data_IF_117601248205
#
_entry.id   IF_117601248205
#
_cell.length_a   1.000
_cell.length_b   1.000
_cell.length_c   1.000
_cell.angle_alpha   90.00
_cell.angle_beta   90.00
_cell.angle_gamma   90.00
#
_symmetry.space_group_name_H-M   'P 1'
#
loop_
_entity.id
_entity.type
_entity.pdbx_description
1 polymer ?
#
# COMPACT_ATOMS: atom_id res chain seq x y z
N UNK A 1 4.94 20.23 15.03
CA UNK A 1 6.16 20.91 13.57
C UNK A 1 4.79 22.04 13.12
N UNK A 2 5.76 22.82 13.27
CA UNK A 2 5.78 24.19 12.23
C UNK A 2 5.10 24.17 11.08
N UNK A 3 4.42 25.48 10.89
CA UNK A 3 3.78 25.44 9.61
C UNK A 3 4.34 25.93 8.86
N UNK A 4 4.62 25.81 7.39
CA UNK A 4 5.44 26.33 6.48
C UNK A 4 4.65 28.04 6.29
N UNK A 5 5.84 28.83 5.43
CA UNK A 5 4.71 29.99 5.47
C UNK A 5 4.54 29.80 3.58
N UNK A 6 3.57 30.19 3.41
CA UNK A 6 2.98 30.75 1.94
C UNK A 6 2.38 28.96 1.48
N UNK A 7 2.06 28.31 2.22
CA UNK A 7 1.21 27.38 2.07
C UNK A 7 -0.45 27.70 1.31
N UNK A 8 -1.18 28.70 1.49
CA UNK A 8 -2.21 29.13 1.67
C UNK A 8 -2.13 29.51 -0.01
N UNK A 9 -1.20 30.12 -0.52
CA UNK A 9 -1.35 30.65 -2.08
C UNK A 9 -0.82 29.25 -2.92
N UNK A 10 -0.17 28.33 -2.39
CA UNK A 10 0.25 27.31 -2.75
C UNK A 10 -1.06 26.33 -3.19
N UNK A 11 -1.76 26.31 -2.08
CA UNK A 11 -2.94 25.44 -2.05
C UNK A 11 -3.92 26.34 -3.24
N UNK A 12 -4.09 27.02 -3.39
CA UNK A 12 -4.93 28.46 -4.18
C UNK A 12 -4.46 27.86 -5.37
N UNK A 13 -3.17 28.14 -5.51
CA UNK A 13 -2.84 27.74 -7.07
C UNK A 13 -2.80 26.49 -7.66
N UNK A 14 -2.82 25.54 -6.85
CA UNK A 14 -3.33 24.27 -7.06
C UNK A 14 -4.52 24.31 -7.03
N UNK A 15 -5.44 24.58 -6.49
CA UNK A 15 -7.15 24.56 -6.99
C UNK A 15 -7.14 25.82 -8.21
N UNK A 16 -6.70 26.07 -8.55
CA UNK A 16 -6.91 26.92 -9.78
C UNK A 16 -6.27 26.28 -10.97
N UNK A 17 -5.62 25.15 -11.16
CA UNK A 17 -4.95 24.22 -11.75
C UNK A 17 -6.24 23.15 -12.05
N UNK A 18 -6.19 22.39 -10.64
CA UNK A 18 -7.14 21.36 -10.62
C UNK A 18 -8.55 21.24 -11.44
N UNK A 19 -9.34 21.95 -11.08
CA UNK A 19 -10.24 22.53 -10.67
C UNK A 19 -10.53 22.85 -12.12
N UNK A 20 -10.31 23.75 -12.90
CA UNK A 20 -10.44 23.92 -14.65
C UNK A 20 -9.99 22.60 -15.20
N UNK A 21 -8.99 21.56 -15.22
CA UNK A 21 -8.79 20.87 -15.04
C UNK A 21 -9.27 19.15 -15.48
N UNK A 22 -10.35 19.41 -14.37
CA UNK A 22 -11.16 18.79 -13.72
C UNK A 22 -12.99 18.66 -14.86
N UNK A 23 -12.95 20.16 -14.62
CA UNK A 23 -14.26 20.33 -15.81
C UNK A 23 -14.05 20.51 -17.20
N UNK A 24 -13.02 20.30 -17.31
CA UNK A 24 -12.14 20.14 -18.75
C UNK A 24 -12.19 18.75 -19.30
N UNK A 25 -11.89 17.95 -18.64
CA UNK A 25 -11.34 17.02 -18.70
C UNK A 25 -12.71 15.73 -18.60
N UNK A 26 -12.97 15.83 -17.47
CA UNK A 26 -14.41 15.07 -17.21
C UNK A 26 -15.48 15.26 -18.28
N UNK A 27 -15.44 16.68 -18.43
CA UNK A 27 -16.88 17.49 -19.48
C UNK A 27 -16.67 16.73 -20.91
N UNK A 28 -15.35 16.91 -21.16
CA UNK A 28 -14.69 15.80 -22.63
C UNK A 28 -15.06 14.49 -22.14
N UNK A 29 -14.79 13.66 -21.54
CA UNK A 29 -14.99 12.35 -21.69
C UNK A 29 -16.34 12.17 -21.49
N UNK A 30 -16.93 12.87 -20.87
CA UNK A 30 -18.32 12.84 -20.82
C UNK A 30 -19.01 12.44 -22.45
N UNK A 31 -18.47 14.01 -22.72
CA UNK A 31 -19.10 14.12 -24.57
C UNK A 31 -18.47 12.90 -25.54
N UNK A 32 -17.08 12.36 -24.86
CA UNK A 32 -16.99 11.52 -25.72
C UNK A 32 -17.83 10.43 -25.83
N UNK A 33 -17.80 10.10 -24.40
CA UNK A 33 -19.15 8.41 -24.05
C UNK A 33 -20.48 8.43 -24.39
N UNK A 34 -20.33 9.86 -24.27
CA UNK A 34 -21.86 10.18 -25.15
C UNK A 34 -22.39 10.21 -26.10
N UNK A 35 -21.56 10.59 -27.26
CA UNK A 35 -21.09 9.81 -28.53
C UNK A 35 -21.01 8.19 -28.97
N UNK A 36 -20.97 7.53 -28.27
CA UNK A 36 -20.47 5.95 -28.24
C UNK A 36 -21.61 5.30 -28.28
N UNK A 37 -21.73 4.30 -28.71
CA UNK A 37 -23.15 3.51 -29.01
C UNK A 37 -22.43 1.97 -28.49
N UNK A 38 -21.14 1.83 -27.86
CA UNK A 38 -20.83 0.83 -27.48
C UNK A 38 -20.65 0.63 -25.92
N UNK A 39 -21.52 1.36 -25.16
CA UNK A 39 -21.31 1.62 -23.71
C UNK A 39 -22.04 0.35 -22.61
N UNK A 40 -21.25 -0.34 -21.91
CA UNK A 40 -21.51 -1.92 -21.20
C UNK A 40 -21.84 -1.01 -20.48
N UNK A 41 -22.89 -1.66 -19.01
CA UNK A 41 -23.40 -1.66 -17.76
C UNK A 41 -22.65 -3.01 -16.89
N UNK A 42 -21.99 -2.59 -15.62
CA UNK A 42 -21.83 -3.71 -14.63
C UNK A 42 -22.88 -3.67 -13.70
N UNK A 43 -23.64 -4.54 -13.46
CA UNK A 43 -24.58 -4.37 -12.34
C UNK A 43 -24.61 -5.38 -12.20
N UNK A 44 -24.47 -5.43 -10.30
CA UNK A 44 -24.98 -6.71 -9.40
C UNK A 44 -26.43 -7.18 -9.74
N UNK A 45 -26.99 -7.94 -9.76
CA UNK A 45 -28.68 -8.69 -9.19
C UNK A 45 -29.22 -7.82 -8.15
N UNK A 46 -28.63 -7.95 -6.86
CA UNK A 46 -28.58 -7.30 -5.38
C UNK A 46 -29.21 -6.08 -5.65
N UNK A 47 -28.04 -4.91 -6.64
CA UNK A 47 -28.17 -3.84 -6.78
C UNK A 47 -29.71 -3.30 -6.91
N UNK A 48 -30.53 -3.74 -7.51
CA UNK A 48 -32.30 -3.63 -7.78
C UNK A 48 -33.20 -3.21 -6.55
N UNK A 49 -32.70 -3.77 -5.39
CA UNK A 49 -33.26 -3.74 -4.31
C UNK A 49 -32.90 -2.88 -3.46
N UNK A 50 -31.49 -2.43 -3.60
CA UNK A 50 -31.52 -0.55 -2.81
C UNK A 50 -32.15 0.22 -3.26
N UNK A 51 -32.74 0.29 -1.45
CA UNK A 51 -33.41 2.09 -1.53
C UNK A 51 -32.65 3.67 -2.24
N UNK A 52 -33.63 3.96 -2.45
CA UNK A 52 -32.90 6.06 -2.78
C UNK A 52 -32.77 6.27 -1.10
N UNK A 53 -32.13 7.03 -1.26
CA UNK A 53 -32.33 7.76 0.10
C UNK A 53 -31.80 9.10 0.14
N UNK A 54 -32.65 9.91 -0.49
CA UNK A 54 -32.51 11.39 -0.83
C UNK A 54 -31.83 12.16 -0.13
N UNK A 55 -31.68 12.38 1.09
CA UNK A 55 -31.26 12.72 2.46
C UNK A 55 -29.14 12.48 2.05
N UNK A 56 -28.67 11.55 1.67
CA UNK A 56 -27.84 11.23 1.14
C UNK A 56 -27.04 11.72 0.49
N UNK A 57 -27.96 12.67 -0.48
CA UNK A 57 -27.05 13.90 -1.56
C UNK A 57 -26.33 14.94 -0.72
N UNK A 58 -26.61 15.27 0.48
CA UNK A 58 -25.87 16.13 1.35
C UNK A 58 -24.41 15.64 1.87
N UNK A 59 -24.27 14.62 2.49
CA UNK A 59 -22.89 14.12 2.63
C UNK A 59 -21.71 13.57 0.80
N UNK A 60 -22.69 13.40 -0.18
CA UNK A 60 -22.00 13.18 -1.62
C UNK A 60 -22.07 14.41 -1.69
N UNK A 61 -22.27 15.41 -2.07
CA UNK A 61 -22.15 16.58 -2.35
C UNK A 61 -20.43 17.35 -1.32
N UNK A 62 -20.60 17.16 0.38
CA UNK A 62 -19.88 17.48 1.02
C UNK A 62 -18.34 17.39 0.77
N UNK A 63 -18.13 16.00 -0.34
CA UNK A 63 -16.78 16.23 -0.58
C UNK A 63 -16.10 16.93 -1.61
N UNK A 64 -16.96 17.80 -2.44
CA UNK A 64 -16.28 19.16 -3.20
C UNK A 64 -16.01 20.13 -2.18
N UNK A 65 -16.80 20.14 -1.53
CA UNK A 65 -16.32 21.12 -0.19
C UNK A 65 -14.99 20.63 0.64
N UNK A 66 -14.88 19.65 0.85
CA UNK A 66 -14.06 18.46 1.76
C UNK A 66 -12.79 18.79 0.75
N UNK A 67 -12.73 18.25 -0.47
CA UNK A 67 -11.46 18.94 -1.41
C UNK A 67 -10.98 20.14 -1.55
N UNK A 68 -11.33 21.03 -1.33
CA UNK A 68 -11.17 22.57 -0.81
C UNK A 68 -10.82 22.71 0.07
N UNK A 69 -11.20 22.44 1.15
CA UNK A 69 -10.74 22.26 2.12
C UNK A 69 -9.35 21.71 2.71
N UNK A 70 -9.29 20.69 2.35
CA UNK A 70 -8.19 19.77 2.24
C UNK A 70 -6.67 20.32 2.30
N UNK A 71 -6.79 21.43 1.14
CA UNK A 71 -5.52 21.86 1.23
C UNK A 71 -5.38 23.02 1.82
N UNK A 72 -6.25 23.35 3.27
CA UNK A 72 -5.97 23.63 4.04
C UNK A 72 -5.02 23.65 5.37
N UNK A 73 -4.89 22.18 5.39
CA UNK A 73 -4.58 21.45 6.41
C UNK A 73 -3.04 20.45 6.37
N UNK A 74 -2.01 20.92 5.19
CA UNK A 74 -1.30 20.12 5.15
C UNK A 74 -0.18 21.75 5.74
N UNK A 75 1.23 20.72 6.41
CA UNK A 75 2.27 21.73 7.44
C UNK A 75 3.53 21.89 6.72
N UNK A 76 3.87 21.07 5.13
CA UNK A 76 4.84 21.29 4.73
C UNK A 76 4.32 21.57 3.19
N UNK A 77 5.08 22.15 2.14
CA UNK A 77 5.16 22.40 0.87
C UNK A 77 4.91 21.02 -0.23
N UNK A 78 6.08 20.15 0.51
CA UNK A 78 6.09 18.38 0.09
C UNK A 78 4.93 17.80 0.31
N UNK A 79 4.53 18.33 1.39
CA UNK A 79 2.69 17.49 1.67
C UNK A 79 1.43 18.24 0.57
N UNK A 80 1.94 19.46 0.53
CA UNK A 80 0.91 20.07 -0.27
C UNK A 80 0.89 19.56 -1.60
N UNK A 81 2.22 19.21 -2.27
CA UNK A 81 2.15 18.94 -3.34
C UNK A 81 1.97 17.39 -3.85
N UNK A 82 2.27 16.67 -2.67
CA UNK A 82 1.98 15.44 -2.66
C UNK A 82 0.85 14.60 -3.09
N UNK A 83 -0.32 15.40 -1.61
CA UNK A 83 -1.56 15.60 -1.95
C UNK A 83 -1.97 16.41 -3.37
N UNK A 84 -1.87 17.11 -3.31
CA UNK A 84 -2.47 17.69 -5.00
C UNK A 84 -2.00 16.88 -6.33
N UNK A 85 -0.77 16.25 -6.51
CA UNK A 85 -0.11 15.40 -7.16
C UNK A 85 -0.77 13.96 -7.06
N UNK A 86 -2.07 13.69 -5.79
CA UNK A 86 -2.30 12.28 -5.73
C UNK A 86 -3.62 12.50 -6.13
N UNK A 87 -4.83 13.93 -6.09
CA UNK A 87 -5.57 14.13 -6.45
C UNK A 87 -5.31 13.97 -8.54
N UNK A 88 -4.47 14.49 -8.70
CA UNK A 88 -4.58 15.17 -10.55
C UNK A 88 -4.31 13.58 -10.70
N UNK A 89 -3.18 12.50 -9.95
CA UNK A 89 -3.04 11.28 -10.42
C UNK A 89 -4.56 9.96 -10.55
N UNK A 90 -5.40 10.68 -9.28
CA UNK A 90 -6.68 10.06 -9.55
C UNK A 90 -7.12 10.09 -10.41
N UNK A 91 -7.52 11.49 -10.77
CA UNK A 91 -8.20 12.25 -11.94
C UNK A 91 -7.52 11.34 -13.48
N UNK A 92 -6.58 11.66 -13.89
CA UNK A 92 -5.70 11.29 -15.18
C UNK A 92 -6.15 9.91 -15.30
N UNK A 93 -5.80 8.80 -14.16
CA UNK A 93 -6.33 7.10 -13.56
C UNK A 93 -7.60 7.18 -14.01
N UNK A 94 -9.05 7.43 -13.38
CA UNK A 94 -9.99 7.79 -13.68
C UNK A 94 -10.24 7.94 -15.25
N UNK A 95 -10.03 9.21 -15.72
CA UNK A 95 -10.75 9.85 -17.30
C UNK A 95 -10.03 8.76 -18.11
N UNK A 96 -8.62 8.25 -17.48
CA UNK A 96 -8.45 7.43 -19.11
C UNK A 96 -9.03 6.00 -18.99
N UNK A 97 -9.44 5.79 -17.98
CA UNK A 97 -10.88 4.21 -17.76
C UNK A 97 -11.75 4.46 -18.58
N UNK A 98 -12.59 6.04 -18.01
CA UNK A 98 -13.55 5.93 -18.69
C UNK A 98 -13.54 6.55 -20.48
N UNK A 99 -12.49 6.95 -20.67
CA UNK A 99 -12.38 6.72 -22.54
C UNK A 99 -11.95 5.71 -22.91
N UNK A 100 -10.99 4.61 -22.27
CA UNK A 100 -10.77 3.12 -22.82
C UNK A 100 -11.81 2.21 -22.51
N UNK A 101 -12.59 2.72 -21.52
CA UNK A 101 -13.88 1.02 -20.97
C UNK A 101 -14.96 1.85 -20.57
N UNK A 102 -15.86 3.18 -21.02
CA UNK A 102 -17.01 3.80 -20.78
C UNK A 102 -17.57 2.78 -20.47
N UNK A 103 -18.48 3.29 -19.28
CA UNK A 103 -19.69 2.16 -18.83
C UNK A 103 -20.43 3.07 -18.01
N UNK A 104 -21.89 2.64 -18.04
CA UNK A 104 -23.04 3.45 -17.74
C UNK A 104 -23.88 2.93 -16.89
N UNK A 105 -24.27 3.86 -15.81
CA UNK A 105 -25.07 3.70 -14.97
C UNK A 105 -26.69 3.18 -15.68
N UNK A 106 -27.58 2.30 -15.05
CA UNK A 106 -28.18 1.79 -15.86
C UNK A 106 -29.68 2.46 -14.91
N UNK A 107 -29.84 2.42 -13.75
CA UNK A 107 -31.10 3.12 -12.79
C UNK A 107 -31.57 4.29 -13.28
N UNK A 108 -32.65 4.53 -14.13
CA UNK A 108 -34.01 5.78 -13.58
C UNK A 108 -34.25 6.25 -12.40
N UNK A 109 -33.70 7.63 -12.04
CA UNK A 109 -34.10 7.65 -10.80
C UNK A 109 -35.82 8.38 -10.60
N UNK A 110 -36.80 7.95 -9.93
CA UNK A 110 -37.29 8.77 -9.65
C UNK A 110 -37.83 10.19 -9.34
N UNK A 111 -38.96 10.94 -9.86
CA UNK A 111 -38.48 12.12 -9.45
C UNK A 111 -38.76 12.79 -7.96
N UNK A 112 -37.84 13.82 -7.75
CA UNK A 112 -37.77 14.13 -6.16
C UNK A 112 -38.00 15.47 -5.86
N UNK A 113 -38.99 15.78 -5.01
CA UNK A 113 -39.43 17.32 -4.95
C UNK A 113 -38.42 17.90 -3.71
N UNK A 114 -39.03 19.15 -3.95
CA UNK A 114 -37.88 20.04 -2.16
C UNK A 114 -36.46 20.41 -2.68
N UNK A 115 -35.79 20.37 -1.45
CA UNK A 115 -34.34 20.78 -1.50
C UNK A 115 -33.46 19.56 -2.12
N UNK A 116 -33.69 18.11 -1.64
CA UNK A 116 -32.89 17.45 -1.91
C UNK A 116 -33.16 16.74 -3.56
N UNK A 117 -34.22 17.14 -4.27
CA UNK A 117 -34.46 17.28 -5.58
C UNK A 117 -33.66 18.39 -6.35
N UNK A 118 -33.52 19.19 -5.79
CA UNK A 118 -33.15 20.23 -6.11
C UNK A 118 -31.47 20.11 -6.26
N UNK A 119 -31.10 19.90 -5.33
CA UNK A 119 -29.45 19.27 -5.05
C UNK A 119 -28.71 18.26 -6.38
N UNK A 120 -30.18 16.84 -6.66
CA UNK A 120 -30.07 16.27 -7.53
C UNK A 120 -29.66 16.55 -8.67
N UNK A 121 -30.90 17.66 -9.32
CA UNK A 121 -30.80 17.81 -10.54
C UNK A 121 -29.45 19.17 -11.07
N UNK A 122 -29.18 19.88 -10.05
CA UNK A 122 -27.83 20.61 -10.17
C UNK A 122 -26.71 19.56 -10.38
N UNK A 123 -26.76 18.31 -9.72
CA UNK A 123 -25.80 17.20 -9.54
C UNK A 123 -25.84 16.30 -11.30
N UNK A 124 -27.15 16.35 -11.64
CA UNK A 124 -27.36 15.85 -12.88
C UNK A 124 -27.03 16.87 -14.26
N UNK A 125 -27.24 18.07 -13.76
CA UNK A 125 -26.73 19.24 -15.06
C UNK A 125 -25.03 19.04 -15.63
N UNK A 126 -24.31 18.32 -14.22
CA UNK A 126 -22.97 18.23 -14.63
C UNK A 126 -22.04 16.96 -14.77
N UNK A 127 -22.75 15.94 -13.85
CA UNK A 127 -22.79 14.59 -13.60
C UNK A 127 -23.18 13.54 -14.90
N UNK A 128 -22.79 13.09 -16.14
CA UNK A 128 -23.78 12.10 -16.92
C UNK A 128 -23.25 10.77 -16.63
N UNK A 129 -24.18 9.89 -16.52
CA UNK A 129 -24.37 8.53 -16.17
C UNK A 129 -23.53 7.38 -17.12
N UNK A 130 -21.94 8.62 -17.04
CA UNK A 130 -21.23 7.91 -18.53
C UNK A 130 -19.66 7.55 -17.83
N UNK A 131 -18.89 8.24 -16.46
CA UNK A 131 -18.45 7.84 -16.38
C UNK A 131 -17.83 7.18 -14.54
N UNK A 132 -18.56 5.64 -14.91
CA UNK A 132 -18.65 4.93 -13.55
C UNK A 132 -17.39 4.30 -12.87
N UNK A 133 -16.76 3.63 -13.64
CA UNK A 133 -16.06 2.61 -12.94
C UNK A 133 -14.04 3.13 -13.51
N UNK A 134 -13.39 3.39 -12.98
CA UNK A 134 -13.34 3.54 -11.32
C UNK A 134 -13.49 4.96 -10.90
N UNK A 135 -15.02 4.79 -9.48
CA UNK A 135 -15.40 6.04 -8.79
C UNK A 135 -14.22 6.70 -8.81
N UNK A 136 -13.91 7.64 -9.30
CA UNK A 136 -13.59 9.39 -9.26
C UNK A 136 -13.82 9.77 -7.83
N UNK A 137 -15.18 9.84 -7.32
CA UNK A 137 -15.37 10.12 -6.56
C UNK A 137 -15.32 9.59 -4.95
N UNK A 138 -14.88 7.98 -5.12
CA UNK A 138 -14.62 7.43 -3.95
C UNK A 138 -12.92 7.31 -4.00
N UNK A 139 -12.98 7.19 -5.43
CA UNK A 139 -10.59 8.12 -5.02
C UNK A 139 -10.29 8.89 -5.13
N UNK A 140 -10.92 10.40 -4.58
CA UNK A 140 -10.75 11.39 -3.67
C UNK A 140 -11.37 10.85 -2.94
N UNK A 141 -12.63 10.90 -2.37
CA UNK A 141 -12.75 10.59 -0.98
C UNK A 141 -11.36 10.00 -0.31
N UNK A 142 -11.32 8.52 -0.48
CA UNK A 142 -9.89 7.96 -0.14
C UNK A 142 -8.31 8.90 0.16
N UNK A 143 -8.49 9.62 -1.04
CA UNK A 143 -7.44 10.83 -0.87
C UNK A 143 -7.45 11.85 0.35
N UNK A 144 -8.79 12.65 -0.30
CA UNK A 144 -8.65 13.45 1.46
C UNK A 144 -9.21 12.58 2.68
N UNK A 145 -10.04 11.42 2.46
CA UNK A 145 -9.93 11.00 4.24
C UNK A 145 -8.34 10.63 4.45
N UNK A 146 -7.52 10.06 3.65
CA UNK A 146 -6.14 10.06 4.43
C UNK A 146 -5.60 11.19 4.78
N UNK A 147 -5.66 12.13 4.24
CA UNK A 147 -5.37 14.01 4.71
C UNK A 147 -5.95 14.11 5.69
N UNK A 148 -7.49 14.15 5.99
CA UNK A 148 -8.07 14.39 7.33
C UNK A 148 -7.50 13.61 8.50
N UNK A 149 -7.57 12.37 8.05
CA UNK A 149 -7.71 11.34 9.50
C UNK A 149 -6.09 11.32 9.90
N UNK A 150 -5.15 12.20 9.16
CA UNK A 150 -3.64 12.22 9.84
C UNK A 150 -3.69 14.66 10.61
N UNK A 151 -4.71 14.51 10.38
CA UNK A 151 -4.67 16.21 10.58
C UNK A 151 -5.33 15.92 12.06
N UNK A 152 -6.28 14.85 12.03
CA UNK A 152 -7.14 15.36 12.95
C UNK A 152 -6.71 14.48 14.60
N UNK A 153 -6.21 14.94 15.60
CA UNK A 153 -5.46 14.29 16.69
C UNK A 153 -6.53 13.87 17.62
N UNK A 154 -7.82 14.63 17.97
CA UNK A 154 -8.43 14.08 19.21
C UNK A 154 -9.61 13.09 18.78
N UNK A 155 -9.40 11.92 19.50
CA UNK A 155 -9.92 10.69 18.70
C UNK A 155 -11.69 10.84 18.85
N UNK A 156 -12.26 11.60 19.92
CA UNK A 156 -14.03 11.74 19.15
C UNK A 156 -13.82 12.10 17.85
N UNK A 157 -13.20 13.88 17.17
CA UNK A 157 -13.26 14.47 16.32
C UNK A 157 -13.00 13.51 15.48
N UNK A 158 -11.55 12.46 15.05
CA UNK A 158 -11.13 11.38 14.63
C UNK A 158 -12.33 10.53 14.28
N UNK A 159 -12.92 9.79 15.37
CA UNK A 159 -13.99 9.01 14.38
C UNK A 159 -15.17 9.78 14.17
N UNK A 160 -15.87 11.19 14.45
CA UNK A 160 -16.81 11.83 13.59
C UNK A 160 -16.49 12.59 12.11
N UNK A 161 -14.68 12.06 11.92
CA UNK A 161 -14.47 12.09 10.20
C UNK A 161 -14.55 11.22 9.93
N UNK A 162 -13.68 9.80 9.91
CA UNK A 162 -14.16 8.75 9.79
C UNK A 162 -15.46 8.30 9.48
N UNK A 163 -16.81 8.37 10.51
CA UNK A 163 -18.04 8.67 10.75
C UNK A 163 -18.66 8.55 9.00
N UNK A 164 -18.43 10.19 8.92
CA UNK A 164 -18.42 11.32 8.33
C UNK A 164 -18.03 10.78 6.93
N UNK A 165 -16.86 10.21 6.52
CA UNK A 165 -16.14 10.06 5.79
C UNK A 165 -17.05 8.58 4.66
N UNK A 166 -17.25 7.27 5.80
CA UNK A 166 -17.89 6.52 6.02
C UNK A 166 -19.13 6.90 5.26
N UNK A 167 -19.95 7.53 5.69
CA UNK A 167 -21.39 8.24 5.01
C UNK A 167 -21.12 8.83 3.84
N UNK A 168 -20.21 9.49 3.27
CA UNK A 168 -19.78 9.84 2.18
C UNK A 168 -19.71 8.75 1.26
N UNK A 169 -18.85 7.50 1.71
CA UNK A 169 -18.90 5.85 0.51
C UNK A 169 -20.04 5.32 0.74
N UNK A 170 -20.83 5.58 1.85
CA UNK A 170 -22.07 4.96 1.39
C UNK A 170 -22.90 6.15 0.64
N UNK A 171 -22.85 6.81 0.87
CA UNK A 171 -23.76 7.82 -0.12
C UNK A 171 -24.07 7.73 -2.24
N UNK A 172 -22.41 7.43 -2.12
CA UNK A 172 -22.37 7.26 -3.46
C UNK A 172 -23.63 5.79 -4.31
N UNK A 173 -23.78 4.94 -3.45
CA UNK A 173 -24.69 4.00 -3.89
C UNK A 173 -26.27 3.93 -3.33
N UNK A 174 -26.19 5.37 -2.13
CA UNK A 174 -27.53 4.94 -2.04
C UNK A 174 -28.54 6.31 -2.60
N UNK A 175 -27.68 7.07 -3.01
CA UNK A 175 -27.81 8.22 -4.06
C UNK A 175 -28.09 7.63 -5.71
N UNK A 176 -27.66 6.43 -5.69
CA UNK A 176 -27.76 5.60 -7.03
C UNK A 176 -27.11 6.57 -8.47
N UNK A 177 -26.00 6.80 -7.92
CA UNK A 177 -24.77 7.48 -8.87
C UNK A 177 -23.94 6.83 -9.13
N UNK A 178 -23.35 5.31 -8.67
CA UNK A 178 -22.70 4.68 -9.00
C UNK A 178 -22.97 3.56 -8.76
N UNK A 179 -22.50 2.12 -9.47
CA UNK A 179 -22.62 1.00 -9.21
C UNK A 179 -21.69 0.35 -8.22
N UNK A 180 -21.68 -0.93 -7.76
CA UNK A 180 -21.60 -0.96 -6.61
C UNK A 180 -19.31 -1.28 -6.83
N UNK A 181 -19.53 -2.33 -8.18
CA UNK A 181 -18.48 -2.26 -8.90
C UNK A 181 -16.98 -1.05 -8.83
N UNK A 182 -17.50 -0.11 -9.09
CA UNK A 182 -17.28 1.74 -8.64
C UNK A 182 -16.25 1.74 -7.77
N UNK A 183 -17.34 1.22 -6.58
CA UNK A 183 -16.40 1.84 -4.92
C UNK A 183 -15.02 0.72 -4.56
N UNK A 184 -15.21 -0.80 -5.38
CA UNK A 184 -13.87 -1.06 -4.76
C UNK A 184 -12.95 -0.58 -5.66
N UNK A 185 -13.45 -0.32 -6.94
CA UNK A 185 -11.98 0.41 -8.49
C UNK A 185 -11.84 1.77 -7.87
N UNK A 186 -12.54 2.65 -7.64
CA UNK A 186 -12.13 3.64 -7.19
C UNK A 186 -11.55 3.70 -5.71
N UNK A 187 -11.65 3.39 -4.79
CA UNK A 187 -10.98 3.02 -3.66
C UNK A 187 -9.29 2.43 -3.84
N UNK A 188 -9.68 1.73 -4.74
CA UNK A 188 -8.27 0.74 -4.84
C UNK A 188 -7.30 1.85 -5.60
N UNK A 189 -8.09 2.58 -6.52
CA UNK A 189 -7.34 3.68 -7.15
C UNK A 189 -6.70 5.04 -6.41
N UNK A 190 -7.55 5.14 -5.99
CA UNK A 190 -7.31 6.27 -4.82
C UNK A 190 -6.31 5.67 -4.03
N UNK A 191 -6.47 4.73 -2.95
CA UNK A 191 -4.82 3.83 -2.70
C UNK A 191 -3.43 3.79 -3.54
N UNK A 192 -4.06 3.55 -4.45
CA UNK A 192 -2.92 3.70 -5.75
C UNK A 192 -2.18 5.00 -6.00
N UNK A 193 -2.78 5.98 -5.61
CA UNK A 193 -3.00 7.28 -5.81
C UNK A 193 -1.61 8.14 -4.19
N UNK A 194 -1.97 7.30 -3.37
CA UNK A 194 -1.94 7.47 -2.27
C UNK A 194 -0.45 6.72 -1.77
N UNK A 195 -0.69 5.66 -2.54
CA UNK A 195 0.63 4.52 -2.52
C UNK A 195 1.72 5.46 -3.36
N UNK A 196 1.15 5.70 -4.45
CA UNK A 196 2.09 6.97 -5.41
C UNK A 196 2.78 7.59 -4.86
N UNK A 197 1.83 8.74 -4.15
CA UNK A 197 2.66 9.88 -3.69
C UNK A 197 2.70 9.40 -1.68
N UNK A 198 3.53 9.03 -1.29
CA UNK A 198 3.23 8.61 0.33
C UNK A 198 3.44 9.91 1.11
N UNK A 199 3.18 10.11 1.84
CA UNK A 199 3.07 11.15 2.72
C UNK A 199 4.88 10.98 3.82
N UNK A 200 4.88 9.99 4.19
CA UNK A 200 6.12 10.11 4.72
C UNK A 200 7.45 9.05 3.89
N UNK A 201 8.92 8.97 3.80
CA UNK A 201 9.71 8.42 2.89
C UNK A 201 9.69 9.20 1.40
N UNK A 202 10.81 8.19 1.14
CA UNK A 202 11.16 8.19 -0.86
C UNK A 202 9.81 8.24 -1.77
N UNK A 203 9.74 8.89 -2.51
CA UNK A 203 8.74 7.97 -3.28
C UNK A 203 9.04 6.70 -4.44
N UNK A 204 8.08 6.21 -4.32
CA UNK A 204 8.31 4.32 -4.94
C UNK A 204 9.68 4.32 -6.12
N UNK A 205 9.27 5.50 -6.85
CA UNK A 205 9.92 5.35 -8.34
C UNK A 205 11.24 6.19 -8.22
N UNK A 206 11.50 6.85 -7.07
CA UNK A 206 12.73 7.83 -7.34
C UNK A 206 14.12 6.56 -7.22
N UNK A 207 14.22 5.05 -6.73
CA UNK A 207 14.45 4.66 -6.12
C UNK A 207 14.54 2.86 -7.17
N UNK A 208 13.47 3.37 -8.56
CA UNK A 208 13.12 2.48 -9.36
C UNK A 208 14.60 2.31 -10.16
N UNK A 209 14.77 0.95 -10.34
CA UNK A 209 15.94 0.46 -10.88
C UNK A 209 16.03 -1.43 -11.20
N UNK A 210 15.66 -1.07 -13.07
CA UNK A 210 15.28 -2.43 -13.70
C UNK A 210 16.41 -3.44 -12.85
N UNK A 211 15.63 -4.35 -12.47
CA UNK A 211 16.53 -5.52 -11.92
C UNK A 211 17.78 -6.38 -12.64
N UNK A 212 18.74 -6.35 -12.05
CA UNK A 212 19.95 -6.98 -12.74
C UNK A 212 20.17 -8.31 -12.46
N UNK A 213 19.73 -8.95 -11.33
CA UNK A 213 19.78 -10.23 -11.25
C UNK A 213 18.42 -11.08 -12.16
N UNK A 214 18.66 -12.02 -12.32
CA UNK A 214 17.97 -13.09 -13.15
C UNK A 214 16.88 -13.36 -12.13
N UNK A 215 16.86 -13.69 -10.97
CA UNK A 215 16.90 -14.37 -10.20
C UNK A 215 14.82 -13.28 -9.94
N UNK A 216 15.10 -12.30 -9.68
CA UNK A 216 14.13 -11.29 -8.85
C UNK A 216 13.27 -11.24 -10.70
N UNK A 217 13.57 -11.55 -11.69
CA UNK A 217 12.92 -11.45 -13.30
C UNK A 217 11.93 -12.94 -13.09
N UNK A 218 12.80 -14.12 -12.71
CA UNK A 218 11.75 -15.28 -12.37
C UNK A 218 10.67 -15.11 -11.58
N UNK A 219 10.91 -14.76 -10.39
CA UNK A 219 9.91 -13.92 -9.69
C UNK A 219 8.88 -13.06 -9.84
N UNK A 220 9.36 -11.95 -10.71
CA UNK A 220 8.51 -11.16 -11.05
C UNK A 220 7.45 -11.76 -12.11
N UNK A 221 7.90 -12.85 -13.18
CA UNK A 221 7.42 -13.75 -14.19
C UNK A 221 6.41 -14.07 -13.34
N UNK A 222 6.84 -15.19 -12.15
CA UNK A 222 5.80 -15.92 -11.45
C UNK A 222 5.03 -15.08 -10.91
N UNK A 223 5.01 -14.21 -10.45
CA UNK A 223 3.91 -13.17 -9.66
C UNK A 223 2.78 -12.74 -10.88
N UNK A 224 3.39 -12.17 -12.07
CA UNK A 224 2.76 -11.40 -13.04
C UNK A 224 1.77 -12.53 -13.78
N UNK A 225 2.77 -14.05 -14.24
CA UNK A 225 1.56 -15.33 -14.29
C UNK A 225 0.23 -15.59 -13.11
N UNK A 226 0.73 -15.53 -12.01
CA UNK A 226 -0.44 -15.64 -11.36
C UNK A 226 -0.92 -14.34 -11.16
N UNK A 227 -0.89 -13.27 -11.39
CA UNK A 227 -1.73 -11.90 -11.79
C UNK A 227 -2.41 -12.33 -12.56
N UNK A 228 -2.19 -12.84 -14.04
CA UNK A 228 -3.09 -12.51 -15.26
C UNK A 228 -3.83 -13.90 -15.10
N UNK A 229 -3.79 -14.89 -14.14
CA UNK A 229 -4.30 -16.13 -14.29
C UNK A 229 -5.37 -16.00 -13.27
N UNK A 230 -5.47 -14.90 -12.26
CA UNK A 230 -6.41 -14.81 -11.26
C UNK A 230 -7.14 -13.17 -12.25
N UNK A 231 -6.72 -12.28 -12.78
CA UNK A 231 -7.38 -11.42 -13.72
C UNK A 231 -8.16 -12.42 -15.19
N UNK A 232 -7.87 -12.98 -15.35
CA UNK A 232 -8.49 -13.72 -16.66
C UNK A 232 -9.66 -14.96 -16.06
N UNK A 233 -9.54 -15.40 -14.78
CA UNK A 233 -10.29 -16.32 -14.03
C UNK A 233 -11.76 -15.06 -13.41
N UNK A 234 -11.15 -13.99 -13.07
CA UNK A 234 -12.31 -12.62 -12.73
C UNK A 234 -12.96 -12.80 -14.16
N UNK A 235 -11.81 -11.72 -15.02
CA UNK A 235 -12.77 -11.67 -16.08
C UNK A 235 -13.98 -12.71 -16.57
N UNK A 236 -13.27 -14.29 -16.78
CA UNK A 236 -14.00 -15.05 -17.15
C UNK A 236 -15.20 -15.52 -16.70
N UNK A 237 -15.56 -15.26 -15.08
CA UNK A 237 -16.35 -15.85 -14.26
C UNK A 237 -17.69 -14.92 -13.93
N UNK A 238 -17.14 -13.60 -14.05
CA UNK A 238 -17.88 -12.41 -13.82
C UNK A 238 -18.48 -12.24 -12.94
N UNK A 239 -19.12 -10.76 -12.47
CA UNK A 239 -19.58 -10.89 -11.05
C UNK A 239 -18.82 -11.14 -9.98
N UNK A 240 -18.95 -12.31 -9.12
CA UNK A 240 -17.91 -12.34 -7.63
C UNK A 240 -17.03 -12.77 -7.86
N UNK A 241 -16.27 -13.47 -8.69
CA UNK A 241 -15.22 -13.58 -9.91
C UNK A 241 -14.56 -12.34 -9.71
N UNK A 242 -14.86 -10.91 -10.13
CA UNK A 242 -14.39 -9.52 -10.10
C UNK A 242 -13.38 -9.82 -8.91
N UNK A 243 -14.18 -9.94 -7.79
CA UNK A 243 -12.97 -9.65 -6.32
C UNK A 243 -11.36 -10.54 -6.82
N UNK A 244 -11.52 -11.23 -7.54
CA UNK A 244 -9.98 -11.84 -8.06
C UNK A 244 -9.49 -10.89 -8.98
N UNK A 245 -9.88 -9.78 -8.99
CA UNK A 245 -8.66 -8.62 -9.47
C UNK A 245 -8.14 -7.89 -8.41
N UNK A 246 -8.23 -8.06 -7.21
CA UNK A 246 -7.97 -7.65 -6.13
C UNK A 246 -6.45 -8.32 -5.76
N UNK A 247 -6.22 -9.52 -5.63
CA UNK A 247 -5.22 -10.50 -5.25
C UNK A 247 -4.86 -10.20 -7.13
N UNK A 248 -5.29 -10.28 -7.87
CA UNK A 248 -4.33 -9.92 -9.22
C UNK A 248 -3.97 -8.49 -8.85
N UNK A 249 -4.16 -7.37 -8.82
CA UNK A 249 -3.45 -5.96 -8.47
C UNK A 249 -2.43 -6.44 -7.20
N UNK A 250 -2.48 -7.12 -6.86
CA UNK A 250 -2.15 -6.86 -5.20
C UNK A 250 -0.18 -8.10 -5.67
N UNK A 251 -0.73 -8.94 -6.77
CA UNK A 251 0.28 -9.52 -6.81
C UNK A 251 1.10 -9.25 -8.18
N UNK A 252 0.56 -8.15 -8.90
CA UNK A 252 1.15 -7.62 -9.94
C UNK A 252 2.12 -6.48 -9.72
N UNK A 253 1.71 -5.68 -8.46
CA UNK A 253 2.26 -4.71 -7.35
C UNK A 253 3.61 -5.70 -6.94
N UNK A 254 3.76 -7.06 -6.29
CA UNK A 254 4.69 -7.63 -6.17
C UNK A 254 5.72 -7.97 -7.25
N UNK A 255 5.33 -8.18 -8.44
CA UNK A 255 6.25 -8.17 -9.34
C UNK A 255 6.69 -7.01 -9.47
N UNK A 256 6.00 -5.78 -9.67
CA UNK A 256 6.90 -4.76 -9.93
C UNK A 256 8.03 -4.53 -9.11
N UNK A 257 7.57 -4.68 -7.90
CA UNK A 257 8.46 -4.67 -6.59
C UNK A 257 10.05 -5.91 -6.77
N UNK A 258 9.67 -6.77 -7.08
CA UNK A 258 10.82 -7.55 -7.88
C UNK A 258 11.84 -7.15 -9.36
N UNK A 259 10.85 -6.35 -10.05
CA UNK A 259 11.26 -5.93 -11.24
C UNK A 259 12.18 -4.66 -11.23
N UNK A 260 11.64 -4.26 -10.35
CA UNK A 260 11.69 -2.59 -10.35
C UNK A 260 11.73 -1.75 -9.34
N UNK A 261 10.78 -1.68 -8.50
CA UNK A 261 10.29 -0.72 -7.44
C UNK A 261 11.80 -0.99 -5.31
N UNK A 262 12.52 -2.60 -5.96
CA UNK A 262 12.73 -2.93 -5.05
C UNK A 262 11.68 -3.53 -3.51
N UNK A 263 12.71 -3.44 -2.11
CA UNK A 263 12.00 -3.47 -1.21
C UNK A 263 10.95 -2.59 -0.46
N UNK A 264 11.45 -1.19 -1.33
CA UNK A 264 10.71 -0.02 -0.89
C UNK A 264 9.33 0.61 -1.09
N UNK A 265 8.78 -1.05 -2.13
CA UNK A 265 7.84 -0.43 -2.96
C UNK A 265 6.28 -1.26 -1.68
N UNK A 266 7.35 -1.90 -0.65
CA UNK A 266 6.30 -2.24 0.21
C UNK A 266 5.78 -1.50 1.15
N UNK A 267 6.63 -0.34 1.40
CA UNK A 267 6.32 0.94 2.02
C UNK A 267 6.28 0.19 3.10
N UNK A 268 7.20 -0.15 4.06
CA UNK A 268 7.26 -0.33 5.12
C UNK A 268 8.17 0.83 5.66
N UNK A 269 7.46 1.58 6.64
CA UNK A 269 7.87 2.60 7.24
C UNK A 269 9.68 2.16 8.44
N UNK A 270 10.02 3.01 9.34
CA UNK A 270 11.21 2.80 10.10
C UNK A 270 10.67 2.21 11.62
N UNK A 271 9.06 2.60 11.80
CA UNK A 271 8.64 1.84 13.00
C UNK A 271 8.08 0.44 12.75
N UNK A 272 8.26 -0.23 11.56
CA UNK A 272 7.84 -1.46 10.97
C UNK A 272 6.46 -1.26 10.78
N UNK A 273 5.70 -0.13 10.19
CA UNK A 273 4.28 -0.32 9.88
C UNK A 273 4.24 -0.35 8.68
N UNK A 274 3.61 -0.82 7.44
CA UNK A 274 3.45 -0.67 6.41
C UNK A 274 2.34 0.94 6.07
N UNK A 275 2.25 1.45 5.20
CA UNK A 275 1.54 2.63 4.76
C UNK A 275 -0.05 1.97 4.75
N UNK A 276 -1.06 2.78 4.55
CA UNK A 276 -2.24 2.21 4.80
C UNK A 276 -2.40 2.36 3.04
N UNK A 277 -1.74 2.71 2.09
CA UNK A 277 -2.00 2.54 0.66
C UNK A 277 -1.98 1.24 0.66
N UNK A 278 0.03 0.71 0.98
CA UNK A 278 0.38 -0.43 0.96
C UNK A 278 -0.36 -1.56 1.43
N UNK A 279 -1.19 -1.58 2.56
CA UNK A 279 -2.11 -2.17 3.27
C UNK A 279 -3.02 -2.91 2.64
N UNK A 280 -3.58 -1.94 1.87
CA UNK A 280 -5.04 -1.52 1.05
C UNK A 280 -4.80 -2.50 -0.42
N UNK A 281 -3.46 -1.73 -1.09
CA UNK A 281 -3.08 -2.44 -2.30
C UNK A 281 -2.71 -3.60 -1.95
N UNK A 282 -1.90 -3.88 -1.40
CA UNK A 282 -1.19 -5.27 -0.63
C UNK A 282 -1.64 -6.19 0.10
N UNK A 283 -3.41 -5.92 0.26
CA UNK A 283 -3.86 -6.65 1.59
C UNK A 283 -3.70 -8.26 0.94
N UNK A 284 -4.17 -8.72 0.02
CA UNK A 284 -4.55 -10.08 -0.45
C UNK A 284 -2.82 -10.98 -0.60
N UNK A 285 -1.75 -10.34 -1.32
CA UNK A 285 -0.68 -10.91 -0.93
C UNK A 285 -0.03 -11.17 0.79
N UNK A 286 -0.05 -9.79 1.50
CA UNK A 286 0.11 -10.06 3.06
C UNK A 286 -0.63 -10.90 3.72
N UNK A 287 -1.69 -11.26 3.67
CA UNK A 287 -2.75 -12.00 4.12
C UNK A 287 -2.46 -13.67 4.23
N UNK A 288 -1.84 -13.75 2.41
CA UNK A 288 -1.02 -15.47 2.07
C UNK A 288 -0.02 -15.12 2.79
N UNK A 289 1.05 -13.89 2.29
CA UNK A 289 2.26 -14.07 3.38
C UNK A 289 2.36 -14.37 4.60
N UNK A 290 1.40 -13.52 5.16
CA UNK A 290 1.33 -13.48 6.93
C UNK A 290 0.90 -15.63 7.21
N UNK A 291 -0.46 -15.93 6.42
CA UNK A 291 -0.86 -17.21 6.76
C UNK A 291 0.74 -18.37 5.79
N UNK A 292 1.42 -18.10 5.07
CA UNK A 292 2.80 -18.91 5.19
C UNK A 292 3.68 -18.83 6.14
N UNK A 293 3.81 -17.72 6.30
CA UNK A 293 5.07 -17.53 8.09
C UNK A 293 4.14 -18.59 9.24
N UNK A 294 3.12 -17.72 8.94
CA UNK A 294 2.59 -19.63 10.49
C UNK A 294 2.72 -20.68 10.19
N UNK A 295 2.03 -20.72 9.37
CA UNK A 295 1.86 -22.64 8.79
C UNK A 295 3.28 -22.94 8.67
N UNK A 296 4.23 -22.54 7.78
CA UNK A 296 5.71 -22.58 7.70
C UNK A 296 6.50 -22.99 9.14
N UNK A 297 6.00 -22.25 9.81
CA UNK A 297 6.83 -22.44 11.39
C UNK A 297 6.03 -22.60 12.41
N UNK A 298 4.90 -23.21 11.89
CA UNK A 298 4.16 -23.79 13.17
C UNK A 298 4.78 -24.86 14.14
N UNK A 299 5.85 -25.43 14.06
CA UNK A 299 5.96 -26.59 14.27
C UNK A 299 7.45 -26.10 15.70
N UNK A 300 8.10 -24.94 14.96
CA UNK A 300 9.40 -24.06 15.68
C UNK A 300 9.37 -22.31 15.63
N UNK A 301 7.82 -22.34 16.18
CA UNK A 301 7.49 -20.88 15.90
C UNK A 301 8.52 -19.58 16.75
N UNK A 302 9.10 -20.41 17.98
CA UNK A 302 10.07 -19.54 19.02
C UNK A 302 11.32 -19.11 18.03
N UNK A 303 11.62 -17.92 18.42
CA UNK A 303 13.32 -17.66 18.09
C UNK A 303 14.24 -18.70 19.10
N UNK A 304 15.50 -18.57 18.26
CA UNK A 304 16.84 -19.64 18.70
C UNK A 304 17.76 -18.54 18.65
N UNK A 305 18.50 -18.39 20.01
CA UNK A 305 19.59 -18.14 20.80
C UNK A 305 21.01 -18.58 19.18
N UNK A 306 21.64 -17.36 18.91
CA UNK A 306 22.43 -17.92 18.02
C UNK A 306 23.91 -17.99 18.79
N UNK A 307 24.27 -16.70 19.75
CA UNK A 307 24.99 -16.55 20.73
C UNK A 307 24.73 -14.96 21.48
N UNK A 308 25.24 -15.01 22.54
CA UNK A 308 25.65 -13.30 23.18
C UNK A 308 24.20 -12.60 23.38
N UNK A 309 23.21 -13.50 23.21
CA UNK A 309 22.02 -12.86 23.57
C UNK A 309 21.36 -12.37 22.62
N UNK A 310 21.93 -12.86 20.99
CA UNK A 310 21.25 -12.31 20.08
C UNK A 310 20.33 -13.73 19.45
N UNK A 311 19.42 -13.05 19.08
CA UNK A 311 18.33 -14.50 18.68
C UNK A 311 17.88 -14.42 17.68
N UNK A 312 17.59 -15.41 16.41
CA UNK A 312 17.31 -15.44 15.13
C UNK A 312 15.61 -16.14 15.12
N UNK A 313 14.96 -15.42 14.44
CA UNK A 313 13.53 -16.21 14.24
C UNK A 313 12.89 -15.40 13.10
N UNK A 314 11.54 -15.47 13.08
CA UNK A 314 10.47 -15.44 12.09
C UNK A 314 9.53 -14.17 12.54
N UNK A 315 9.18 -13.33 11.85
CA UNK A 315 8.84 -11.75 12.25
C UNK A 315 7.98 -12.41 13.93
N UNK A 316 8.15 -11.59 14.92
CA UNK A 316 6.71 -12.09 16.06
C UNK A 316 5.60 -11.53 15.90
N UNK A 317 4.89 -12.13 16.79
CA UNK A 317 3.59 -11.41 17.20
C UNK A 317 3.94 -10.56 18.42
N UNK A 318 2.86 -9.31 18.59
CA UNK A 318 3.36 -8.39 19.91
C UNK A 318 3.45 -9.25 20.93
N UNK A 319 3.20 -10.12 21.69
CA UNK A 319 3.76 -10.72 22.87
C UNK A 319 5.35 -11.21 23.18
N UNK A 320 5.21 -11.78 21.81
CA UNK A 320 6.67 -12.70 21.61
C UNK A 320 7.63 -11.37 21.13
N UNK A 321 7.47 -10.37 20.72
CA UNK A 321 8.30 -9.09 20.63
C UNK A 321 8.79 -8.19 22.32
N UNK A 322 7.88 -8.34 22.92
CA UNK A 322 8.09 -7.77 24.25
C UNK A 322 9.23 -8.60 24.92
N UNK A 323 9.13 -10.04 24.63
CA UNK A 323 10.45 -10.17 25.15
C UNK A 323 11.77 -9.74 25.17
N UNK A 324 12.06 -8.90 24.00
CA UNK A 324 13.39 -8.70 23.13
C UNK A 324 13.73 -7.45 23.65
N UNK A 325 14.81 -6.76 23.91
CA UNK A 325 14.91 -5.44 24.41
C UNK A 325 14.91 -4.65 22.95
N UNK A 326 15.82 -5.22 21.82
CA UNK A 326 15.54 -4.96 20.36
C UNK A 326 15.12 -5.37 19.28
N UNK A 327 14.87 -5.41 18.22
CA UNK A 327 14.90 -5.73 16.73
C UNK A 327 15.24 -5.06 15.88
N UNK A 328 15.91 -6.25 14.96
CA UNK A 328 16.31 -6.13 13.72
C UNK A 328 16.08 -7.09 13.02
N UNK A 329 15.08 -6.09 11.78
CA UNK A 329 13.79 -6.79 10.83
C UNK A 329 14.75 -6.13 9.30
N UNK A 330 14.74 -7.22 8.89
CA UNK A 330 14.97 -8.02 7.43
C UNK A 330 13.89 -8.05 6.69
N UNK A 331 12.88 -7.75 6.80
CA UNK A 331 11.44 -8.16 6.49
C UNK A 331 10.31 -7.20 5.72
N UNK A 332 10.80 -6.96 4.20
CA UNK A 332 10.21 -5.54 3.65
C UNK A 332 8.28 -5.68 3.48
N UNK A 333 7.90 -7.11 3.53
CA UNK A 333 6.72 -7.59 3.40
C UNK A 333 5.87 -7.67 4.92
N UNK A 334 5.86 -8.13 5.69
CA UNK A 334 5.24 -8.20 6.90
C UNK A 334 5.39 -6.99 7.82
N UNK A 335 3.89 -6.26 7.97
CA UNK A 335 4.30 -5.57 9.53
C UNK A 335 5.39 -6.10 10.57
N UNK A 336 5.59 -5.09 11.47
CA UNK A 336 6.32 -5.65 13.03
C UNK A 336 5.34 -4.78 14.39
N UNK A 337 5.54 -5.93 15.25
CA UNK A 337 5.10 -4.91 16.17
C UNK A 337 5.92 -3.94 16.45
N UNK A 338 5.40 -2.88 17.72
CA UNK A 338 6.23 -1.85 18.16
C UNK A 338 7.22 -2.31 19.10
N UNK A 339 7.93 -1.80 19.04
CA UNK A 339 9.22 -1.85 20.01
C UNK A 339 9.75 -0.73 20.04
N UNK A 340 10.37 -0.48 21.41
CA UNK A 340 11.19 0.90 21.76
C UNK A 340 12.57 0.78 20.76
N UNK A 341 13.84 -0.32 20.58
CA UNK A 341 14.49 -0.35 19.91
C UNK A 341 14.31 -0.95 18.73
N UNK A 342 13.54 -0.55 17.64
CA UNK A 342 13.46 -1.33 16.13
C UNK A 342 14.07 -0.44 15.51
N UNK A 343 14.94 -1.35 14.37
CA UNK A 343 15.77 -1.15 13.57
C UNK A 343 14.94 -2.07 11.84
N UNK A 344 14.98 -1.53 11.18
CA UNK A 344 14.02 -2.17 9.75
C UNK A 344 14.69 -1.80 8.89
N UNK A 345 15.49 -3.28 8.09
CA UNK A 345 16.54 -3.07 7.21
C UNK A 345 15.74 -3.67 6.01
N UNK A 346 14.43 -3.39 4.87
CA UNK A 346 13.70 -4.01 4.35
C UNK A 346 14.33 -4.80 3.12
N UNK A 347 14.74 -6.06 3.15
CA UNK A 347 15.05 -6.94 2.07
C UNK A 347 14.26 -7.35 1.56
N UNK A 348 14.26 -8.41 0.17
CA UNK A 348 12.92 -8.63 -0.61
C UNK A 348 13.46 -10.07 -0.79
N UNK A 349 11.82 -11.05 -0.32
CA UNK A 349 12.18 -12.63 0.15
C UNK A 349 12.93 -12.86 -0.64
N UNK A 350 13.83 -14.10 -0.73
CA UNK A 350 14.52 -15.19 -1.40
C UNK A 350 15.86 -14.30 -2.19
N UNK A 351 15.77 -13.26 -2.32
CA UNK A 351 16.95 -12.13 -2.80
C UNK A 351 18.13 -11.90 -1.63
N UNK A 352 19.65 -12.35 -2.16
CA UNK A 352 20.22 -12.02 -1.32
C UNK A 352 20.21 -10.78 -0.83
N UNK A 353 20.38 -10.51 0.67
CA UNK A 353 20.89 -8.44 0.97
C UNK A 353 22.23 -8.33 0.43
N UNK A 354 22.45 -7.20 -0.37
CA UNK A 354 23.77 -6.60 -0.60
C UNK A 354 24.25 -6.27 0.63
N UNK A 355 26.11 -6.12 0.54
CA UNK A 355 26.58 -5.77 0.96
C UNK A 355 26.65 -4.50 2.07
N UNK A 356 26.25 -3.59 1.68
CA UNK A 356 25.99 -2.26 2.49
C UNK A 356 24.44 -2.75 3.37
N UNK A 357 23.85 -3.22 2.82
CA UNK A 357 22.48 -3.69 3.73
C UNK A 357 23.28 -4.71 4.81
N UNK A 358 23.84 -5.55 4.86
CA UNK A 358 24.58 -6.60 5.76
C UNK A 358 25.66 -5.78 6.74
N UNK A 359 26.19 -5.02 6.01
CA UNK A 359 27.08 -4.43 6.59
C UNK A 359 26.03 -3.45 8.17
N UNK A 360 25.08 -2.74 7.38
CA UNK A 360 24.32 -2.17 8.47
C UNK A 360 23.47 -2.83 9.79
N UNK A 361 23.05 -4.13 9.00
CA UNK A 361 22.71 -4.44 9.79
C UNK A 361 23.53 -5.13 10.68
N UNK A 362 24.86 -5.47 10.52
CA UNK A 362 25.57 -6.27 11.48
C UNK A 362 25.98 -5.31 12.89
N UNK A 363 26.28 -3.93 12.39
CA UNK A 363 26.37 -2.48 13.51
C UNK A 363 25.03 -2.40 14.12
N UNK A 364 24.53 -2.37 13.39
CA UNK A 364 22.50 -2.92 14.08
C UNK A 364 22.40 -3.29 14.97
N UNK A 365 22.77 -4.65 14.90
CA UNK A 365 22.66 -5.92 15.86
C UNK A 365 23.68 -5.45 17.06
N UNK A 366 24.94 -5.49 16.79
CA UNK A 366 26.07 -4.81 17.75
C UNK A 366 25.42 -4.10 18.68
N UNK A 367 25.06 -2.99 17.97
CA UNK A 367 24.36 -1.67 18.72
C UNK A 367 23.28 -1.94 19.34
N UNK A 368 22.50 -2.75 19.15
CA UNK A 368 20.92 -2.94 20.00
C UNK A 368 21.37 -4.18 21.16
N UNK A 369 22.60 -4.44 20.67
CA UNK A 369 22.97 -5.76 21.88
C UNK A 369 23.29 -5.52 22.90
N UNK A 370 23.90 -4.27 23.30
CA UNK A 370 24.38 -3.30 24.29
C UNK A 370 23.34 -3.18 25.33
N UNK A 371 22.33 -2.89 24.61
CA UNK A 371 21.26 -2.25 25.31
C UNK A 371 20.06 -4.07 25.84
N UNK A 372 20.09 -5.06 25.07
CA UNK A 372 19.81 -6.60 25.83
C UNK A 372 19.72 -7.21 24.72
N UNK A 373 19.11 -8.02 24.48
CA UNK A 373 18.54 -9.60 24.27
C UNK A 373 17.96 -8.91 23.07
N UNK A 374 18.53 -8.96 21.65
CA UNK A 374 18.21 -8.63 20.27
C UNK A 374 17.36 -10.00 19.14
N UNK A 375 16.58 -9.75 18.80
CA UNK A 375 15.77 -10.22 17.55
C UNK A 375 15.93 -10.07 16.20
N UNK A 376 16.96 -10.88 15.74
CA UNK A 376 16.91 -10.61 14.22
C UNK A 376 16.06 -11.19 13.45
N UNK A 377 15.11 -10.75 12.70
CA UNK A 377 13.99 -11.42 12.29
C UNK A 377 13.92 -11.40 10.19
N UNK A 378 13.40 -12.42 10.17
CA UNK A 378 12.69 -11.81 8.77
C UNK A 378 11.37 -12.18 8.36
N UNK A 379 10.51 -12.83 7.47
CA UNK A 379 9.38 -13.55 7.59
C UNK A 379 9.06 -14.59 8.27
N UNK A 380 10.41 -15.77 8.13
CA UNK A 380 10.32 -17.37 8.26
C UNK A 380 11.17 -17.29 9.39
N UNK A 381 12.46 -16.47 9.22
CA UNK A 381 13.69 -16.72 9.95
C UNK A 381 14.51 -17.54 9.51
N UNK A 382 14.96 -17.83 8.42
CA UNK A 382 15.93 -18.93 7.86
C UNK A 382 16.80 -18.46 6.30
N UNK A 383 16.59 -17.21 6.08
CA UNK A 383 17.65 -16.71 4.83
C UNK A 383 17.82 -15.44 5.11
N UNK A 384 17.24 -14.73 5.04
CA UNK A 384 17.74 -12.97 5.20
C UNK A 384 18.17 -12.71 6.71
N UNK A 385 17.30 -12.72 7.35
CA UNK A 385 18.15 -12.51 8.79
C UNK A 385 19.33 -13.91 9.31
N UNK A 386 19.67 -14.75 8.67
CA UNK A 386 20.19 -15.96 8.96
C UNK A 386 21.19 -14.96 8.48
N UNK A 387 21.43 -14.57 7.10
CA UNK A 387 22.60 -13.47 6.77
C UNK A 387 22.76 -12.35 7.52
N UNK A 388 22.11 -12.09 8.01
CA UNK A 388 22.11 -10.71 8.98
C UNK A 388 23.00 -11.35 9.94
N UNK A 389 22.67 -12.03 10.81
CA UNK A 389 24.03 -12.80 11.60
C UNK A 389 24.81 -13.26 11.34
N UNK A 390 25.07 -13.46 10.45
CA UNK A 390 26.11 -14.29 9.73
C UNK A 390 26.89 -13.38 9.61
N UNK A 391 26.81 -12.00 8.72
CA UNK A 391 26.95 -10.90 8.49
C UNK A 391 27.74 -10.36 10.26
N UNK A 392 27.30 -9.91 10.77
CA UNK A 392 27.17 -9.55 12.38
C UNK A 392 28.41 -10.68 13.06
N UNK A 393 28.33 -11.98 12.90
CA UNK A 393 29.49 -12.39 13.18
C UNK A 393 30.75 -12.57 12.67
N UNK A 394 30.96 -12.35 11.38
CA UNK A 394 31.86 -11.85 10.68
C UNK A 394 32.96 -10.40 11.06
N UNK A 395 31.54 -9.51 10.72
CA UNK A 395 32.50 -7.98 11.39
C UNK A 395 32.76 -7.81 12.45
N UNK A 396 32.02 -8.33 13.93
CA UNK A 396 32.55 -8.50 15.26
C UNK A 396 33.52 -9.34 15.51
N UNK A 397 34.19 -10.04 14.21
CA UNK A 397 35.46 -10.98 14.88
C UNK A 397 34.84 -12.33 15.50
N UNK A 398 33.61 -12.29 15.75
CA UNK A 398 33.48 -14.26 16.33
C UNK A 398 33.28 -15.06 15.78
N UNK A 399 33.60 -14.75 13.95
CA UNK A 399 33.62 -15.65 13.39
C UNK A 399 35.19 -15.44 12.58
N UNK A 400 35.72 -16.16 11.74
CA UNK A 400 36.93 -15.89 10.91
C UNK A 400 36.57 -16.06 9.61
N UNK A 401 35.15 -16.96 9.34
CA UNK A 401 34.51 -16.98 7.91
C UNK A 401 33.56 -17.45 7.74
N UNK A 402 32.70 -17.51 7.01
CA UNK A 402 31.49 -16.92 6.70
C UNK A 402 30.54 -18.81 6.36
N UNK A 403 32.18 -19.67 6.70
CA UNK A 403 31.92 -21.34 6.64
C UNK A 403 31.64 -21.68 8.66
N UNK A 404 31.98 -21.10 9.27
CA UNK A 404 32.81 -20.68 10.74
C UNK A 404 30.87 -20.24 11.13
N UNK A 405 30.90 -19.48 10.88
CA UNK A 405 29.59 -18.20 10.93
C UNK A 405 28.08 -18.95 10.52
N UNK A 406 27.89 -20.03 9.25
CA UNK A 406 27.06 -20.80 8.92
C UNK A 406 26.55 -21.91 10.09
N UNK A 407 27.99 -22.29 10.27
CA UNK A 407 27.96 -23.82 11.00
C UNK A 407 27.51 -23.31 12.82
N UNK A 408 27.96 -22.28 13.03
CA UNK A 408 27.04 -21.51 14.81
C UNK A 408 25.61 -21.68 14.37
N UNK A 409 25.73 -20.63 13.19
CA UNK A 409 23.88 -20.81 13.58
C UNK A 409 23.22 -21.57 13.17
N UNK A 410 23.68 -22.77 12.47
CA UNK A 410 23.23 -24.23 12.40
C UNK A 410 22.95 -24.89 13.77
N UNK A 411 24.30 -24.67 14.34
CA UNK A 411 23.50 -25.38 15.50
C UNK A 411 22.22 -24.78 16.43
N UNK A 412 22.23 -23.41 16.36
CA UNK A 412 21.06 -23.34 17.11
C UNK A 412 19.32 -23.29 16.14
N UNK A 413 19.78 -23.20 14.66
CA UNK A 413 18.38 -22.97 13.93
C UNK A 413 18.89 -24.25 12.76
N UNK A 414 19.28 -25.46 12.95
CA UNK A 414 19.28 -26.14 11.54
C UNK A 414 18.19 -26.10 10.21
N UNK A 415 17.51 -25.64 10.21
CA UNK A 415 16.53 -24.91 9.04
C UNK A 415 17.14 -24.28 8.27
N UNK A 416 18.20 -23.01 8.44
CA UNK A 416 18.67 -21.95 8.20
C UNK A 416 19.28 -22.20 6.34
N UNK A 417 18.59 -21.29 5.28
CA UNK A 417 19.02 -21.39 3.85
C UNK A 417 19.60 -20.38 3.24
N UNK A 418 21.31 -20.74 3.48
CA UNK A 418 22.44 -19.66 2.54
C UNK A 418 22.53 -20.52 1.80
N UNK A 419 21.74 -19.78 0.07
CA UNK A 419 22.43 -19.83 -1.00
C UNK A 419 23.44 -19.24 -1.18
N UNK A 420 24.20 -20.10 -2.56
CA UNK A 420 25.94 -19.29 -3.07
C UNK A 420 25.49 -17.90 -3.16
N UNK A 421 24.55 -16.82 -3.78
CA UNK A 421 24.74 -15.58 -3.12
C UNK A 421 24.73 -14.76 -2.08
N UNK A 422 24.26 -15.74 -1.18
CA UNK A 422 24.15 -14.78 0.24
C UNK A 422 25.79 -15.21 0.72
N UNK A 423 25.98 -16.67 0.74
CA UNK A 423 27.99 -16.65 0.55
C UNK A 423 28.56 -15.41 0.29
N UNK A 424 28.36 -15.63 -1.19
CA UNK A 424 29.10 -14.36 -2.28
C UNK A 424 29.05 -13.09 -1.87
N UNK A 425 27.74 -12.45 -0.72
CA UNK A 425 27.28 -11.61 -0.16
C UNK A 425 28.59 -11.45 1.25
N UNK A 426 28.56 -12.53 1.69
CA UNK A 426 29.39 -12.58 3.00
C UNK A 426 30.71 -12.68 2.77
N UNK A 427 31.33 -13.57 1.86
CA UNK A 427 32.81 -13.64 1.65
C UNK A 427 33.04 -11.98 1.23
N UNK A 428 32.99 -10.88 0.95
CA UNK A 428 32.78 -9.69 0.97
C UNK A 428 32.82 -8.76 2.82
N UNK A 429 32.78 -9.72 3.30
CA UNK A 429 32.59 -8.60 4.95
C UNK A 429 33.52 -9.59 5.48
N UNK A 430 34.17 -10.57 4.67
CA UNK A 430 35.53 -11.27 5.52
C UNK A 430 36.75 -10.42 5.69
N UNK A 431 37.19 -10.25 6.99
CA UNK A 431 38.55 -9.39 7.06
C UNK A 431 39.45 -9.93 6.27
N UNK A 432 40.22 -9.57 4.55
CA UNK A 432 41.11 -9.94 4.31
C UNK A 432 42.03 -10.29 5.61
N UNK A 433 43.23 -11.25 5.49
CA UNK A 433 44.23 -11.55 6.34
C UNK A 433 44.79 -10.46 6.13
#
# INVERSE_FOLDING_TARGET
MVREAGLIRRGVLWLLLLGPLFFLSYGLSNSYTASRDDVGSLVFAWERQMPLWPWTIIPYWSIDLLYGLSFLLPLTHREMDRHALALLSAQVISVSCFVLWPLRFTFERPELTGLFGWLFDVLMGFDKPFNQAPSLHIALLVIIWTMFARHTRQPVLRWLVHGWMGLIGVSVLTTWQHHFIDVPTGALAGLACVWLWPHEGPLPWQQARLAHDPKRWRLAACYTLGALLLALLGLAFGHAALWLLWPALSLLLVALNYALLGAGGFQKGADGRLSVAALGLLGPYLLGAWINSRLWTWRRPQPDEVCDGVFLGRIPGRAEASAFAGMVDMNAELPAPPLTHYLCLPSLDLIAPDQPTLQQAAEAIEHLRQHGTVLVCCALGYSRSACAVAAWLLVSGRCADAIAAQTLIRKARPGIVLHPAHRQALQRLERRP
#
